data_IF_391367400870
#
_entry.id   IF_391367400870
#
_cell.length_a   1.000
_cell.length_b   1.000
_cell.length_c   1.000
_cell.angle_alpha   90.00
_cell.angle_beta   90.00
_cell.angle_gamma   90.00
#
_symmetry.space_group_name_H-M   'P 1'
#
loop_
_entity.id
_entity.type
_entity.pdbx_description
1 polymer ?
#
# COMPACT_ATOMS: atom_id res chain seq x y z
N UNK A 1 -16.76 -12.46 -37.48
CA UNK A 1 -15.35 -12.43 -37.04
C UNK A 1 -15.52 -11.97 -35.37
N UNK A 2 -14.79 -13.21 -34.59
CA UNK A 2 -15.01 -12.98 -33.17
C UNK A 2 -13.33 -11.95 -33.13
N UNK A 3 -13.65 -10.60 -32.53
CA UNK A 3 -12.07 -10.01 -32.29
C UNK A 3 -11.96 -10.81 -31.08
N UNK A 4 -11.17 -11.70 -30.67
CA UNK A 4 -10.40 -11.94 -29.71
C UNK A 4 -9.17 -10.35 -29.31
N UNK A 5 -10.03 -10.07 -28.25
CA UNK A 5 -9.40 -8.81 -27.49
C UNK A 5 -8.30 -9.49 -26.70
N UNK A 6 -6.94 -8.90 -27.20
CA UNK A 6 -5.88 -9.46 -26.55
C UNK A 6 -6.23 -9.59 -24.46
N UNK A 7 -5.69 -10.77 -24.18
CA UNK A 7 -5.77 -10.87 -22.73
C UNK A 7 -4.25 -10.17 -21.84
N UNK A 8 -5.08 -8.75 -21.97
CA UNK A 8 -3.60 -8.02 -21.17
C UNK A 8 -3.77 -8.45 -19.35
N UNK A 9 -2.55 -9.58 -19.97
CA UNK A 9 -2.34 -10.43 -18.39
C UNK A 9 -1.21 -9.30 -17.65
N UNK A 10 -1.35 -8.02 -17.39
CA UNK A 10 -1.28 -7.47 -16.36
C UNK A 10 -1.69 -7.63 -14.90
N UNK A 11 -0.96 -8.31 -13.77
CA UNK A 11 -1.86 -8.53 -12.98
C UNK A 11 -1.45 -7.51 -11.79
N UNK A 12 -2.24 -6.58 -12.14
CA UNK A 12 -2.80 -5.42 -10.87
C UNK A 12 -3.36 -6.38 -10.32
N UNK A 13 -3.05 -6.66 -8.79
CA UNK A 13 -3.82 -7.36 -8.05
C UNK A 13 -4.33 -6.24 -7.14
N UNK A 14 -5.72 -5.73 -7.48
CA UNK A 14 -6.65 -5.07 -7.04
C UNK A 14 -5.96 -4.42 -5.76
N UNK A 15 -5.80 -3.40 -5.01
CA UNK A 15 -5.55 -3.17 -3.51
C UNK A 15 -7.50 -3.15 -2.90
N UNK A 16 -7.31 -3.92 -2.17
CA UNK A 16 -8.43 -4.17 -1.54
C UNK A 16 -8.62 -2.97 -0.99
N UNK A 17 -10.36 -2.29 -0.96
CA UNK A 17 -11.12 -1.21 -1.16
C UNK A 17 -10.43 -0.93 0.67
N UNK A 18 -9.80 0.27 0.95
CA UNK A 18 -9.44 1.18 1.86
C UNK A 18 -8.40 0.44 3.05
N UNK A 19 -7.44 -0.26 2.09
CA UNK A 19 -6.19 -0.26 2.82
C UNK A 19 -5.10 0.76 2.45
N UNK A 20 -5.10 1.07 1.18
CA UNK A 20 -4.44 2.83 1.50
C UNK A 20 -4.69 3.97 2.22
N UNK A 21 -6.59 3.79 1.92
CA UNK A 21 -6.87 4.72 3.65
C UNK A 21 -6.37 4.28 4.88
N UNK A 22 -6.16 3.09 4.94
CA UNK A 22 -5.93 2.99 6.51
C UNK A 22 -4.28 3.18 6.58
N UNK A 23 -3.81 2.91 5.16
CA UNK A 23 -1.86 2.96 5.59
C UNK A 23 -1.40 4.88 5.39
N UNK A 24 -2.54 5.83 4.70
CA UNK A 24 -2.26 6.71 4.67
C UNK A 24 -2.50 7.42 6.68
N UNK A 25 -3.99 6.62 6.55
CA UNK A 25 -4.07 7.63 7.99
C UNK A 25 -3.20 7.01 9.10
N UNK A 26 -2.75 5.98 9.51
CA UNK A 26 -1.74 5.96 9.93
C UNK A 26 -0.36 6.78 10.16
N UNK A 27 0.15 7.04 8.55
CA UNK A 27 1.15 7.54 9.13
C UNK A 27 0.94 9.40 9.29
N UNK A 28 -0.32 9.87 9.17
CA UNK A 28 -1.04 11.44 9.43
C UNK A 28 -0.38 11.62 11.31
N UNK A 29 -0.26 10.66 12.14
CA UNK A 29 0.23 10.55 13.88
C UNK A 29 1.43 10.30 13.71
N UNK A 30 2.52 10.58 12.63
CA UNK A 30 3.76 10.10 12.60
C UNK A 30 4.20 11.22 12.19
N UNK A 31 6.04 11.40 12.09
CA UNK A 31 6.72 12.30 11.57
C UNK A 31 7.07 12.24 10.09
N UNK A 32 6.35 11.49 9.74
CA UNK A 32 6.86 11.05 8.39
C UNK A 32 5.79 11.66 7.43
N UNK A 33 6.01 12.45 6.18
CA UNK A 33 5.13 12.88 5.54
C UNK A 33 5.24 11.67 4.03
N UNK A 34 3.65 10.89 3.80
CA UNK A 34 3.87 9.98 2.65
C UNK A 34 3.76 10.52 1.14
N UNK A 35 4.87 10.54 0.24
CA UNK A 35 4.73 10.69 -1.03
C UNK A 35 3.96 10.11 -1.64
N UNK A 36 4.40 8.18 -1.56
CA UNK A 36 3.31 7.42 -2.39
C UNK A 36 3.37 6.22 -1.58
N UNK A 37 2.54 5.37 -2.12
CA UNK A 37 2.20 4.29 -1.41
C UNK A 37 2.00 3.23 -3.00
N UNK A 38 3.36 2.04 -3.07
CA UNK A 38 3.44 1.30 -3.94
C UNK A 38 3.38 -0.12 -3.59
N UNK A 39 2.20 -0.96 -3.88
CA UNK A 39 1.82 -2.26 -3.59
C UNK A 39 2.72 -3.06 -4.20
N UNK A 40 4.03 -3.72 -2.81
CA UNK A 40 4.19 -4.86 -2.67
C UNK A 40 3.62 -6.26 -2.95
N UNK A 41 3.02 -6.22 -2.07
CA UNK A 41 2.06 -7.76 -2.22
C UNK A 41 0.46 -7.68 -1.66
N UNK A 42 -0.16 -7.97 -2.11
CA UNK A 42 -2.13 -7.71 -2.07
C UNK A 42 -2.54 -9.30 -1.71
N UNK A 43 -3.36 -9.65 -0.48
CA UNK A 43 -4.32 -10.79 -0.77
C UNK A 43 -5.64 -9.78 -0.48
N UNK A 44 -6.79 -10.72 -0.26
CA UNK A 44 -7.75 -10.06 0.25
C UNK A 44 -7.72 -9.95 1.83
N UNK A 45 -6.96 -10.08 2.73
CA UNK A 45 -7.04 -10.08 3.64
C UNK A 45 -5.62 -9.32 4.38
N UNK A 46 -4.86 -9.28 3.61
CA UNK A 46 -3.38 -8.69 3.73
C UNK A 46 -2.87 -7.90 2.62
N UNK A 47 -2.13 -6.58 2.91
CA UNK A 47 -1.53 -5.66 2.24
C UNK A 47 -0.30 -5.13 2.59
N UNK A 48 1.10 -5.53 1.94
CA UNK A 48 2.07 -4.47 2.55
C UNK A 48 2.21 -3.48 0.81
N UNK A 49 2.67 -2.37 1.93
CA UNK A 49 2.80 -1.17 0.83
C UNK A 49 4.39 -1.14 1.25
N UNK A 50 5.06 -0.61 -0.36
CA UNK A 50 6.45 0.19 -0.16
C UNK A 50 6.08 1.75 0.14
N UNK A 51 6.44 2.36 0.86
CA UNK A 51 6.22 4.17 1.43
C UNK A 51 7.42 4.66 1.09
N UNK A 52 7.23 5.71 0.16
CA UNK A 52 7.90 6.48 -0.40
C UNK A 52 7.66 7.71 0.71
N UNK A 53 8.54 8.04 1.60
CA UNK A 53 8.01 9.33 2.30
C UNK A 53 9.27 10.50 2.56
N UNK A 54 9.02 11.49 3.37
CA UNK A 54 9.97 12.39 3.27
C UNK A 54 9.82 12.72 5.61
N UNK A 55 10.58 12.97 5.55
CA UNK A 55 11.08 13.83 7.07
C UNK A 55 11.59 14.33 7.27
N UNK A 56 10.70 15.77 7.95
CA UNK A 56 11.59 17.10 8.02
C UNK A 56 11.46 17.71 6.35
N UNK A 57 10.03 17.24 5.71
CA UNK A 57 10.58 17.84 4.52
C UNK A 57 11.81 17.47 3.56
N UNK A 58 12.75 16.27 4.14
CA UNK A 58 14.01 15.90 3.47
C UNK A 58 13.55 13.62 3.09
N UNK A 59 13.55 13.60 1.54
CA UNK A 59 13.09 12.07 0.59
C UNK A 59 14.02 11.28 1.99
N UNK A 60 13.41 10.13 2.70
CA UNK A 60 14.12 9.37 2.94
C UNK A 60 14.84 8.84 2.10
N UNK A 61 15.97 8.01 2.13
CA UNK A 61 17.47 6.99 1.64
C UNK A 61 16.92 6.12 1.43
N UNK A 62 15.89 5.37 1.74
CA UNK A 62 15.36 3.94 1.59
C UNK A 62 14.37 4.44 2.41
N UNK A 63 13.00 3.36 1.39
CA UNK A 63 11.25 3.49 1.67
C UNK A 63 11.32 3.12 2.82
N UNK A 64 10.12 3.06 3.47
CA UNK A 64 9.51 2.02 4.45
C UNK A 64 8.99 0.95 3.93
N UNK A 65 8.60 -0.01 4.85
CA UNK A 65 7.40 -0.87 3.89
C UNK A 65 6.50 -0.99 5.00
N UNK A 66 4.74 -1.23 5.08
CA UNK A 66 4.14 -1.06 6.00
C UNK A 66 3.02 -1.94 5.62
N UNK A 67 2.73 -2.98 6.79
CA UNK A 67 1.65 -3.86 6.60
C UNK A 67 0.94 -3.79 7.27
N UNK A 68 -0.88 -4.30 6.62
CA UNK A 68 -2.18 -4.32 6.84
C UNK A 68 -2.64 -5.37 6.75
N UNK A 69 -3.13 -6.07 8.22
CA UNK A 69 -4.62 -6.98 7.74
C UNK A 69 -5.54 -6.39 7.73
N UNK A 70 -7.04 -7.48 7.45
CA UNK A 70 -8.03 -7.04 7.21
C UNK A 70 -8.57 -7.88 8.59
N UNK A 71 -9.01 -7.31 9.50
CA UNK A 71 -9.68 -7.84 10.79
C UNK A 71 -11.44 -7.70 10.96
N UNK A 72 -12.53 -8.12 11.02
CA UNK A 72 -13.30 -7.60 11.18
C UNK A 72 -14.32 -6.76 10.40
N UNK A 73 -13.75 -6.67 9.27
CA UNK A 73 -14.04 -5.43 8.38
C UNK A 73 -13.04 -4.02 8.06
N UNK A 74 -12.18 -4.07 9.13
CA UNK A 74 -11.05 -3.22 9.23
C UNK A 74 -9.85 -3.50 9.45
N UNK A 75 -9.30 -2.49 8.07
CA UNK A 75 -7.89 -2.77 7.86
C UNK A 75 -6.62 -2.05 9.02
N UNK A 76 -6.00 -2.97 9.67
CA UNK A 76 -5.26 -2.28 10.63
C UNK A 76 -3.84 -2.74 10.55
N UNK A 77 -2.93 -1.78 10.93
CA UNK A 77 -1.40 -1.98 10.77
C UNK A 77 -0.88 -2.87 11.72
N UNK A 78 -0.21 -3.97 10.97
CA UNK A 78 0.38 -5.16 11.63
C UNK A 78 1.96 -5.04 11.98
N UNK A 79 2.55 -4.31 10.81
CA UNK A 79 3.93 -4.33 10.69
C UNK A 79 4.27 -3.12 9.88
N UNK A 80 5.48 -2.25 10.54
CA UNK A 80 6.54 -1.69 9.73
C UNK A 80 8.16 -1.76 9.80
N UNK A 81 8.38 -1.72 8.32
CA UNK A 81 9.67 -1.52 8.17
C UNK A 81 10.86 -0.89 7.17
N UNK A 82 11.90 -0.74 7.17
CA UNK A 82 12.19 -0.46 5.73
C UNK A 82 12.94 -1.63 4.64
#
# INVERSE_FOLDING_TARGET
MTDAAPADTTGTSEVPDGAEKAARAYYKNTVFEVVSLDVKSATADKVVFTVKAKRGGELLEQPRSIELTLTGGTWTVTGEGY
#
